data_IF_292755298753
#
_entry.id   IF_292755298753
#
_cell.length_a   1.000
_cell.length_b   1.000
_cell.length_c   1.000
_cell.angle_alpha   90.00
_cell.angle_beta   90.00
_cell.angle_gamma   90.00
#
_symmetry.space_group_name_H-M   'P 1'
#
loop_
_entity.id
_entity.type
_entity.pdbx_description
1 polymer ?
#
# COMPACT_ATOMS: atom_id res chain seq x y z
N UNK A 1 36.53 -6.15 -16.68
CA UNK A 1 35.77 -5.76 -15.43
C UNK A 1 34.22 -6.12 -16.27
N UNK A 2 33.57 -6.99 -15.31
CA UNK A 2 32.08 -7.05 -15.42
C UNK A 2 31.10 -6.02 -14.52
N UNK A 3 30.02 -5.61 -15.13
CA UNK A 3 28.99 -4.71 -13.96
C UNK A 3 28.79 -5.51 -12.91
N UNK A 4 29.11 -5.42 -11.71
CA UNK A 4 28.09 -5.90 -11.02
C UNK A 4 26.92 -6.30 -10.97
N UNK A 5 26.23 -7.92 -10.87
CA UNK A 5 25.23 -8.42 -11.15
C UNK A 5 23.87 -7.49 -10.49
N UNK A 6 23.10 -7.15 -10.98
CA UNK A 6 22.06 -6.35 -10.64
C UNK A 6 21.09 -7.75 -9.83
N UNK A 7 21.71 -7.95 -8.81
CA UNK A 7 20.81 -8.72 -8.15
C UNK A 7 19.06 -8.23 -8.09
N UNK A 8 18.33 -9.51 -8.37
CA UNK A 8 16.63 -9.61 -8.54
C UNK A 8 16.48 -9.01 -7.21
N UNK A 9 15.87 -7.76 -6.78
CA UNK A 9 15.19 -6.99 -5.64
C UNK A 9 14.31 -7.89 -5.22
N UNK A 10 13.71 -7.77 -3.75
CA UNK A 10 12.33 -8.70 -3.83
C UNK A 10 12.04 -7.71 -2.54
N UNK A 11 10.73 -7.78 -2.47
CA UNK A 11 9.70 -7.08 -1.44
C UNK A 11 9.95 -7.11 0.03
N UNK A 12 10.03 -6.52 0.93
CA UNK A 12 11.36 -6.73 1.91
C UNK A 12 9.69 -6.82 3.54
N UNK A 13 9.53 -7.96 3.40
CA UNK A 13 8.78 -8.48 4.45
C UNK A 13 8.48 -8.27 5.82
N UNK A 14 8.20 -6.69 6.64
CA UNK A 14 8.04 -6.54 7.77
C UNK A 14 7.67 -7.61 8.71
N UNK A 15 8.23 -7.81 10.06
CA UNK A 15 7.82 -8.77 10.91
C UNK A 15 6.38 -8.57 11.45
N UNK A 16 5.35 -9.47 11.42
CA UNK A 16 4.18 -9.08 12.23
C UNK A 16 4.17 -9.09 13.66
N UNK A 17 3.69 -8.31 13.90
CA UNK A 17 3.37 -7.86 15.64
C UNK A 17 2.17 -6.88 16.23
N UNK A 18 1.70 -7.61 17.33
CA UNK A 18 0.85 -7.00 18.12
C UNK A 18 0.36 -5.52 18.14
N UNK A 19 2.12 -4.77 18.22
CA UNK A 19 2.18 -3.23 18.40
C UNK A 19 2.87 -3.04 17.12
N UNK A 20 1.92 -2.99 16.17
CA UNK A 20 2.01 -2.69 15.32
C UNK A 20 2.47 -0.98 15.11
N UNK A 21 1.87 -0.36 15.87
CA UNK A 21 2.09 1.13 15.95
C UNK A 21 3.15 1.81 16.31
N UNK A 22 3.96 0.46 17.15
CA UNK A 22 5.47 1.01 17.89
C UNK A 22 6.24 0.64 17.33
N UNK A 23 6.07 -0.63 16.64
CA UNK A 23 7.59 -1.75 16.37
C UNK A 23 7.64 -1.32 14.91
N UNK A 24 6.73 -0.87 13.96
CA UNK A 24 6.86 -0.85 12.43
C UNK A 24 7.61 0.82 12.46
N UNK A 25 8.30 0.67 11.43
CA UNK A 25 9.28 1.83 10.87
C UNK A 25 9.42 1.30 9.34
N UNK A 26 9.24 2.46 8.87
CA UNK A 26 10.11 2.64 7.01
C UNK A 26 11.37 3.65 7.26
N UNK A 27 12.52 3.04 6.61
CA UNK A 27 13.66 4.03 6.37
C UNK A 27 13.37 3.96 4.34
N UNK A 28 13.32 5.30 4.08
CA UNK A 28 12.99 4.99 2.61
C UNK A 28 14.48 5.30 2.18
N UNK A 29 14.59 4.29 1.22
CA UNK A 29 16.08 4.84 0.59
C UNK A 29 16.21 4.61 -0.97
N UNK A 30 14.90 4.86 -1.56
CA UNK A 30 14.85 5.04 -2.81
C UNK A 30 13.84 5.94 -3.38
N UNK A 31 13.71 6.35 -4.51
CA UNK A 31 12.71 7.25 -4.91
C UNK A 31 11.92 6.89 -5.24
N UNK A 32 11.44 5.92 -5.09
CA UNK A 32 9.92 4.98 -6.01
C UNK A 32 9.63 4.27 -4.38
N UNK A 33 8.76 4.23 -3.73
CA UNK A 33 8.41 3.96 -2.36
C UNK A 33 6.88 2.99 -2.43
N UNK A 34 6.90 1.78 -2.44
CA UNK A 34 5.75 0.96 -2.47
C UNK A 34 5.55 1.10 -1.21
N UNK A 35 4.26 1.12 -0.08
CA UNK A 35 4.64 0.23 0.87
C UNK A 35 2.74 -0.47 1.02
N UNK A 36 2.43 -1.35 1.75
CA UNK A 36 1.62 -2.38 1.61
C UNK A 36 1.09 -3.12 2.76
N UNK A 37 -0.20 -4.01 2.79
CA UNK A 37 -0.03 -4.76 3.58
C UNK A 37 0.28 -6.10 2.76
N UNK A 38 0.08 -7.55 3.28
CA UNK A 38 0.27 -8.71 2.98
C UNK A 38 0.66 -8.93 1.39
N UNK A 39 -0.39 -8.20 1.31
CA UNK A 39 -0.25 -8.50 -0.88
C UNK A 39 0.86 -7.75 -1.56
N UNK A 40 1.67 -6.79 -0.99
CA UNK A 40 2.59 -6.28 -1.54
C UNK A 40 4.32 -7.48 -1.58
N UNK A 41 4.31 -8.67 -0.31
CA UNK A 41 4.77 -9.54 -0.38
C UNK A 41 5.32 -10.25 -1.49
N UNK A 42 4.15 -10.50 -2.30
CA UNK A 42 3.54 -11.24 -3.46
C UNK A 42 4.11 -10.86 -4.45
N UNK A 43 4.79 -9.34 -4.69
CA UNK A 43 5.28 -8.84 -5.82
C UNK A 43 6.16 -9.84 -6.28
N UNK A 44 6.39 -10.14 -7.63
CA UNK A 44 7.62 -10.86 -8.30
C UNK A 44 9.20 -10.28 -8.08
N UNK A 45 10.09 -10.80 -7.96
CA UNK A 45 11.49 -10.56 -7.90
C UNK A 45 11.54 -8.51 -9.08
N UNK A 46 12.07 -8.00 -8.45
CA UNK A 46 12.18 -6.69 -9.85
C UNK A 46 13.37 -6.22 -9.81
N UNK A 47 14.22 -5.50 -11.25
CA UNK A 47 15.16 -5.40 -11.36
C UNK A 47 15.29 -3.58 -11.19
N UNK A 48 14.13 -3.20 -10.62
CA UNK A 48 14.72 -1.44 -10.55
C UNK A 48 15.47 -0.99 -9.44
N UNK A 49 16.12 -0.89 -9.63
CA UNK A 49 17.08 0.00 -8.48
C UNK A 49 16.80 1.35 -7.87
N UNK A 50 15.82 1.90 -8.58
CA UNK A 50 14.80 2.95 -7.77
C UNK A 50 13.75 2.97 -6.74
N UNK A 51 13.29 1.59 -6.95
CA UNK A 51 11.98 0.89 -6.44
C UNK A 51 12.39 0.49 -5.12
N UNK A 52 11.91 0.61 -3.97
CA UNK A 52 11.32 0.09 -3.08
C UNK A 52 10.36 -0.74 -2.86
N UNK A 53 9.94 -1.66 -1.87
CA UNK A 53 8.97 -2.08 -1.80
C UNK A 53 8.66 -3.44 -0.47
N UNK A 54 7.92 -2.84 0.55
CA UNK A 54 8.04 -2.69 1.96
C UNK A 54 6.64 -3.04 2.29
N UNK A 55 6.27 -4.32 3.11
CA UNK A 55 4.91 -5.35 3.24
C UNK A 55 5.07 -5.30 4.71
N UNK A 56 3.77 -4.89 5.01
CA UNK A 56 3.58 -4.87 6.19
C UNK A 56 2.33 -5.62 6.95
N UNK A 57 2.37 -7.18 6.91
CA UNK A 57 1.50 -7.39 7.32
C UNK A 57 -0.07 -7.58 8.02
N UNK A 58 -1.32 -7.45 7.47
CA UNK A 58 -2.41 -7.00 8.13
C UNK A 58 -2.34 -5.56 8.11
N UNK A 59 -1.64 -4.68 7.75
CA UNK A 59 -1.81 -3.12 7.25
C UNK A 59 -3.24 -2.63 7.42
N UNK A 60 -3.45 -1.18 8.08
CA UNK A 60 -4.27 -0.40 6.94
C UNK A 60 -4.18 0.56 7.08
N UNK A 61 -4.60 1.71 6.43
CA UNK A 61 -4.59 3.17 6.46
C UNK A 61 -4.06 3.94 7.74
N UNK A 62 -4.94 3.62 8.97
CA UNK A 62 -4.26 4.14 10.24
C UNK A 62 -2.52 3.64 10.50
N UNK A 63 -2.49 2.15 10.17
CA UNK A 63 -0.95 1.93 10.08
C UNK A 63 -0.10 2.71 9.61
N UNK A 64 -0.27 2.78 7.76
CA UNK A 64 0.11 3.73 6.99
C UNK A 64 0.49 5.35 7.75
N UNK A 65 -0.56 5.68 8.03
CA UNK A 65 -0.54 7.17 8.86
C UNK A 65 0.63 7.67 9.55
N UNK A 66 0.42 6.23 10.78
CA UNK A 66 1.70 6.44 12.33
C UNK A 66 3.32 5.78 11.58
N UNK A 67 3.34 4.66 10.18
CA UNK A 67 4.29 4.77 9.74
C UNK A 67 5.02 5.90 8.75
N UNK A 68 4.45 6.52 8.12
CA UNK A 68 4.44 7.56 7.52
C UNK A 68 5.09 8.86 8.19
N UNK A 69 4.44 9.09 9.49
CA UNK A 69 4.71 10.23 10.33
C UNK A 69 6.03 10.13 11.04
N UNK A 70 6.54 8.94 10.59
CA UNK A 70 7.74 8.45 11.37
C UNK A 70 8.72 8.14 10.55
N UNK A 71 8.57 8.44 9.07
CA UNK A 71 9.20 7.70 8.11
C UNK A 71 10.31 8.28 8.32
N UNK A 72 11.99 7.43 8.34
CA UNK A 72 13.34 8.45 8.08
C UNK A 72 13.57 8.08 6.36
N UNK A 73 14.22 9.26 6.10
CA UNK A 73 14.02 9.10 4.39
C UNK A 73 16.05 9.53 4.69
N UNK A 74 16.42 8.37 4.23
CA UNK A 74 18.30 8.60 3.48
C UNK A 74 17.59 9.17 2.36
N UNK A 75 17.23 8.71 0.66
CA UNK A 75 16.96 9.23 0.06
C UNK A 75 15.20 9.89 0.03
N UNK A 76 15.33 11.14 -0.58
CA UNK A 76 14.08 11.55 -0.37
C UNK A 76 13.35 11.20 -1.66
N UNK A 77 12.06 10.49 -1.48
CA UNK A 77 10.99 9.52 -2.55
C UNK A 77 10.48 10.76 -3.69
N UNK A 78 10.45 10.49 -4.87
CA UNK A 78 9.51 11.55 -5.86
C UNK A 78 8.00 10.87 -5.51
N UNK A 79 8.07 9.49 -5.22
CA UNK A 79 6.76 8.49 -5.20
C UNK A 79 6.39 7.78 -4.52
N UNK A 80 5.45 7.99 -3.91
CA UNK A 80 5.20 6.89 -2.97
C UNK A 80 3.37 6.18 -3.52
N UNK A 81 3.45 4.76 -3.07
CA UNK A 81 2.18 3.80 -3.32
C UNK A 81 1.61 3.64 -1.92
N UNK A 82 0.64 3.97 -1.65
CA UNK A 82 -0.18 3.48 -0.75
C UNK A 82 -0.65 1.96 -0.45
N UNK A 83 -0.50 1.13 -0.88
CA UNK A 83 -0.92 -0.24 -1.73
C UNK A 83 -1.90 -1.19 -0.31
N UNK A 84 -2.85 -0.24 0.43
CA UNK A 84 -3.47 -0.72 1.61
C UNK A 84 -4.99 -0.51 1.00
N UNK A 85 -5.85 -1.38 1.83
CA UNK A 85 -7.47 -1.35 2.48
C UNK A 85 -8.04 -2.47 2.12
N UNK A 86 -7.68 -3.27 1.75
CA UNK A 86 -8.63 -4.87 1.46
C UNK A 86 -8.79 -5.09 3.02
N UNK A 87 -8.01 -4.38 4.02
CA UNK A 87 -8.24 -4.89 5.60
C UNK A 87 -9.40 -4.27 6.00
N UNK A 88 -9.83 -3.43 5.04
CA UNK A 88 -11.08 -2.50 5.84
C UNK A 88 -12.42 -3.10 5.86
N UNK A 89 -12.32 -4.51 4.24
CA UNK A 89 -13.46 -5.01 3.74
C UNK A 89 -14.85 -5.23 4.80
N UNK A 90 -14.44 -5.83 6.02
CA UNK A 90 -15.20 -6.01 7.28
C UNK A 90 -15.65 -4.83 8.22
N UNK A 91 -15.52 -3.51 7.65
CA UNK A 91 -15.45 -2.76 8.06
C UNK A 91 -16.82 -1.93 8.13
N UNK A 92 -17.88 -2.12 9.28
CA UNK A 92 -18.89 -1.17 9.01
C UNK A 92 -18.96 0.31 8.79
N UNK A 93 -18.00 0.82 9.63
CA UNK A 93 -18.37 2.40 9.52
C UNK A 93 -17.42 3.11 8.13
N UNK A 94 -18.38 3.05 7.31
CA UNK A 94 -17.23 3.44 6.12
C UNK A 94 -16.44 4.65 5.92
N UNK A 95 -16.85 5.90 6.83
CA UNK A 95 -16.36 6.63 7.14
C UNK A 95 -14.99 6.60 8.22
N UNK A 96 -15.22 5.50 8.62
CA UNK A 96 -13.72 5.45 9.12
C UNK A 96 -12.34 4.97 8.59
N UNK A 97 -12.90 4.27 7.57
CA UNK A 97 -11.78 3.92 6.34
C UNK A 97 -11.47 4.84 5.40
N UNK A 98 -12.35 6.18 5.07
CA UNK A 98 -12.01 7.23 4.39
C UNK A 98 -11.30 7.83 5.22
N UNK A 99 -11.43 8.33 6.61
CA UNK A 99 -10.48 8.92 7.64
C UNK A 99 -9.35 8.17 7.77
N UNK A 100 -9.39 7.37 8.04
CA UNK A 100 -7.94 6.62 7.52
C UNK A 100 -7.32 6.75 6.63
N UNK A 101 -7.51 6.49 5.30
CA UNK A 101 -7.01 6.92 4.25
C UNK A 101 -6.18 8.48 4.09
N UNK A 102 -7.38 9.29 4.61
CA UNK A 102 -7.07 10.96 4.49
C UNK A 102 -5.96 10.82 5.43
N UNK A 103 -5.98 10.68 6.82
CA UNK A 103 -4.70 10.67 7.46
C UNK A 103 -3.41 9.90 7.10
N UNK A 104 -3.72 9.12 6.76
CA UNK A 104 -2.19 8.40 5.73
C UNK A 104 -1.96 9.35 4.81
N UNK A 105 -2.68 9.98 3.56
CA UNK A 105 -2.67 10.71 3.05
C UNK A 105 -1.64 12.21 2.94
N UNK A 106 -2.31 12.25 4.67
CA UNK A 106 -1.92 13.75 5.37
C UNK A 106 -0.38 13.49 5.59
N UNK A 107 -0.16 12.36 6.37
CA UNK A 107 1.29 12.20 6.49
C UNK A 107 1.96 12.10 5.58
N UNK A 108 2.16 11.04 4.37
CA UNK A 108 2.62 10.84 3.22
C UNK A 108 2.52 12.13 3.03
N UNK A 109 1.94 13.33 2.63
CA UNK A 109 2.43 14.79 1.91
C UNK A 109 3.12 15.57 3.39
N UNK A 110 2.97 15.65 4.81
CA UNK A 110 3.40 16.08 5.72
C UNK A 110 5.07 15.80 6.09
N UNK A 111 4.94 15.21 5.64
CA UNK A 111 7.01 14.27 5.62
C UNK A 111 7.22 14.21 4.02
N UNK A 112 6.76 14.08 3.04
CA UNK A 112 6.96 14.21 1.66
C UNK A 112 6.38 15.31 1.20
N UNK A 113 6.68 16.33 1.15
CA UNK A 113 5.79 17.55 0.47
C UNK A 113 6.11 17.31 -0.80
N UNK A 114 7.51 16.79 -1.50
CA UNK A 114 7.65 16.89 -3.06
C UNK A 114 7.22 15.55 -3.58
N UNK A 115 7.00 14.32 -3.07
CA UNK A 115 6.40 13.35 -3.54
C UNK A 115 5.25 13.32 -3.99
N UNK A 116 5.01 12.20 -5.14
CA UNK A 116 4.09 11.94 -5.91
C UNK A 116 3.19 10.78 -4.61
N UNK A 117 1.87 10.62 -4.51
CA UNK A 117 1.16 9.97 -3.15
C UNK A 117 0.24 9.37 -4.08
N UNK A 118 0.50 7.96 -4.90
CA UNK A 118 -0.70 7.59 -5.59
C UNK A 118 -1.10 6.27 -4.38
N UNK A 119 -2.37 6.12 -4.59
CA UNK A 119 -3.27 5.07 -4.10
C UNK A 119 -3.74 4.22 -4.76
N UNK A 120 -3.50 3.10 -5.25
CA UNK A 120 -4.55 1.72 -5.89
C UNK A 120 -5.67 1.58 -5.27
N UNK A 121 -6.46 1.85 -6.72
CA UNK A 121 -7.82 0.71 -6.06
C UNK A 121 -7.68 -0.31 -5.81
N UNK A 122 -8.72 -0.93 -5.17
CA UNK A 122 -8.49 -2.14 -4.35
C UNK A 122 -9.02 -3.05 -5.45
N UNK A 123 -8.60 -4.11 -5.83
CA UNK A 123 -8.93 -5.30 -6.74
C UNK A 123 -9.38 -6.27 -5.86
N UNK A 124 -11.00 -6.94 -5.81
CA UNK A 124 -11.07 -8.02 -4.43
C UNK A 124 -11.65 -8.97 -5.66
N UNK A 125 -12.48 -10.38 -4.61
CA UNK A 125 -12.60 -10.99 -5.42
C UNK A 125 -14.16 -11.41 -5.53
N UNK A 126 -14.62 -11.61 -6.40
CA UNK A 126 -16.22 -11.30 -6.37
C UNK A 126 -17.11 -12.59 -5.87
N UNK A 127 -15.89 -13.25 -4.89
CA UNK A 127 -16.94 -14.39 -3.94
C UNK A 127 -17.16 -13.88 -2.82
N UNK A 128 -16.67 -12.27 -2.76
CA UNK A 128 -16.78 -11.78 -1.03
C UNK A 128 -17.84 -11.62 -0.69
N UNK A 129 -18.36 -11.59 0.88
CA UNK A 129 -19.89 -11.38 1.17
C UNK A 129 -20.08 -9.90 0.56
N UNK A 130 -21.72 -9.54 0.14
CA UNK A 130 -21.70 -8.27 -0.80
C UNK A 130 -21.45 -7.42 0.23
N UNK A 131 -21.99 -7.22 1.92
CA UNK A 131 -21.49 -6.37 2.97
C UNK A 131 -20.07 -6.03 2.11
N UNK A 132 -18.89 -6.71 2.23
CA UNK A 132 -17.68 -6.65 2.09
C UNK A 132 -17.46 -5.54 0.92
N UNK A 133 -18.01 -6.36 -0.48
CA UNK A 133 -18.11 -5.44 -1.52
C UNK A 133 -18.32 -4.39 -1.53
N UNK A 134 -19.72 -3.64 -0.69
CA UNK A 134 -19.74 -2.61 -0.94
C UNK A 134 -19.31 -1.65 -0.13
N UNK A 135 -18.75 -2.76 0.77
CA UNK A 135 -17.58 -1.38 1.47
C UNK A 135 -16.67 -0.92 0.92
N UNK A 136 -15.69 -2.00 -0.30
CA UNK A 136 -15.01 -1.69 -1.13
C UNK A 136 -15.06 -1.31 -2.07
N UNK A 137 -16.23 -1.00 -2.74
CA UNK A 137 -16.64 -0.45 -3.71
C UNK A 137 -16.89 1.11 -3.45
N UNK A 138 -17.27 1.25 -2.02
CA UNK A 138 -17.30 2.78 -1.67
C UNK A 138 -15.90 3.19 -1.47
N UNK A 139 -14.85 2.64 -0.46
CA UNK A 139 -13.53 3.27 -0.61
C UNK A 139 -12.85 3.48 -1.75
N UNK A 140 -13.17 2.23 -2.72
CA UNK A 140 -12.47 2.67 -3.96
C UNK A 140 -13.44 4.08 -4.80
N UNK A 141 -14.81 4.18 -5.01
CA UNK A 141 -15.58 5.29 -5.43
C UNK A 141 -14.55 6.72 -4.77
N UNK A 142 -13.90 6.75 -3.22
CA UNK A 142 -13.92 7.60 -2.53
C UNK A 142 -11.89 7.91 -2.96
N UNK A 143 -11.56 6.94 -3.22
CA UNK A 143 -10.07 6.98 -3.88
C UNK A 143 -10.21 7.89 -5.44
N UNK A 144 -10.86 7.00 -6.15
CA UNK A 144 -10.82 7.46 -7.46
C UNK A 144 -11.40 9.02 -7.72
N UNK A 145 -12.40 9.56 -6.76
CA UNK A 145 -12.87 10.63 -6.72
C UNK A 145 -12.16 12.16 -6.30
N UNK A 146 -10.84 11.42 -5.49
CA UNK A 146 -10.07 12.44 -4.54
C UNK A 146 -9.03 11.78 -4.05
N UNK A 147 -8.15 11.31 -5.02
CA UNK A 147 -6.92 10.74 -4.43
C UNK A 147 -6.42 10.65 -6.39
N UNK A 148 -4.67 10.93 -6.11
CA UNK A 148 -4.32 10.29 -7.27
C UNK A 148 -3.58 9.00 -7.38
N UNK A 149 -4.72 8.05 -7.76
CA UNK A 149 -4.83 6.63 -8.13
C UNK A 149 -4.03 6.08 -9.03
N UNK A 150 -3.88 4.65 -8.84
CA UNK A 150 -3.42 3.64 -9.85
C UNK A 150 -4.90 3.06 -9.94
N UNK A 151 -5.51 2.98 -11.52
CA UNK A 151 -6.93 1.71 -11.88
C UNK A 151 -6.94 0.48 -11.31
N UNK A 152 -7.75 0.07 -11.08
CA UNK A 152 -7.99 -1.88 -11.11
C UNK A 152 -7.63 -2.22 -12.43
N UNK A 153 -7.30 -3.48 -11.74
CA UNK A 153 -6.99 -4.17 -12.90
C UNK A 153 -8.42 -4.75 -13.54
N UNK A 154 -8.44 -5.07 -15.10
CA UNK A 154 -9.50 -5.14 -15.66
C UNK A 154 -9.95 -6.76 -14.89
N UNK A 155 -11.51 -7.25 -14.40
CA UNK A 155 -11.98 -8.34 -13.91
C UNK A 155 -10.62 -10.03 -14.98
N UNK A 156 -10.88 -9.92 -15.92
CA UNK A 156 -10.11 -10.77 -17.12
C UNK A 156 -8.60 -10.88 -16.30
N UNK A 157 -7.93 -10.41 -15.65
CA UNK A 157 -6.85 -10.10 -15.35
C UNK A 157 -6.68 -10.21 -14.02
N UNK A 158 -7.63 -9.96 -13.38
CA UNK A 158 -7.68 -10.28 -11.82
C UNK A 158 -8.47 -11.92 -11.40
N UNK A 159 -7.31 -12.64 -10.82
CA UNK A 159 -8.14 -13.96 -10.17
C UNK A 159 -7.65 -13.95 -8.83
N UNK A 160 -7.95 -14.50 -8.15
CA UNK A 160 -7.26 -15.02 -6.96
C UNK A 160 -7.48 -16.45 -6.38
N UNK A 161 -6.76 -16.75 -5.53
CA UNK A 161 -6.92 -18.61 -5.64
C UNK A 161 -8.51 -19.66 -5.13
N UNK A 162 -9.44 -18.65 -4.65
CA UNK A 162 -10.63 -19.25 -3.90
C UNK A 162 -11.95 -18.58 -5.37
N UNK A 163 -11.02 -17.84 -6.62
CA UNK A 163 -11.92 -18.06 -8.09
C UNK A 163 -11.08 -18.88 -9.06
N UNK A 164 -10.64 -19.69 -8.33
CA UNK A 164 -10.02 -20.73 -9.32
C UNK A 164 -10.64 -22.29 -9.18
#
# INVERSE_FOLDING_TARGET
>A
MEPPSSGRRRATRHISTLRKMKDWHVTVRNKILIVGDSNVCRFPPFLDQHLQVDSYPGANFRHAAALLSRAIAITPPEMIVLAFGLNHRSQRAHQTSVKQLQAALRAAKLRFPHARVLVPAINFSPALPQQEKFSLLALNRHIQEHCDFIPPLPREKFSTETDQ
#
